data_IF_326194204534
#
_entry.id   IF_326194204534
#
_cell.length_a   1.000
_cell.length_b   1.000
_cell.length_c   1.000
_cell.angle_alpha   90.00
_cell.angle_beta   90.00
_cell.angle_gamma   90.00
#
_symmetry.space_group_name_H-M   'P 1'
#
loop_
_entity.id
_entity.type
_entity.pdbx_description
1 polymer ?
#
# COMPACT_ATOMS: atom_id res chain seq x y z
N UNK A 1 -12.67 17.51 18.73
CA UNK A 1 -11.59 18.81 18.58
C UNK A 1 -11.51 19.05 17.41
N UNK A 2 -11.43 20.29 16.94
CA UNK A 2 -11.24 20.77 15.48
C UNK A 2 -10.11 21.52 15.41
N UNK A 3 -9.22 21.51 14.09
CA UNK A 3 -8.21 22.45 14.42
C UNK A 3 -8.70 23.52 14.32
N UNK A 4 -7.86 24.68 14.70
CA UNK A 4 -8.22 26.74 14.70
C UNK A 4 -8.60 26.64 13.22
N UNK A 5 -7.43 26.16 12.12
CA UNK A 5 -7.24 26.49 11.18
C UNK A 5 -7.30 25.76 9.94
N UNK A 6 -8.45 24.84 10.47
CA UNK A 6 -8.74 23.66 9.30
C UNK A 6 -9.34 23.56 8.06
N UNK A 7 -9.97 25.23 7.89
CA UNK A 7 -10.29 25.74 6.24
C UNK A 7 -8.71 26.11 5.55
N UNK A 8 -7.79 26.88 6.13
CA UNK A 8 -6.44 26.64 5.56
C UNK A 8 -5.69 25.38 5.07
N UNK A 9 -5.36 24.21 6.19
CA UNK A 9 -4.80 23.06 6.07
C UNK A 9 -5.71 21.93 5.23
N UNK A 10 -7.20 22.12 5.13
CA UNK A 10 -8.34 21.82 3.74
C UNK A 10 -7.49 22.13 2.59
N UNK A 11 -7.97 23.32 2.65
CA UNK A 11 -7.12 24.36 1.19
C UNK A 11 -6.29 23.58 0.34
N UNK A 12 -5.01 23.32 1.43
CA UNK A 12 -3.75 23.80 1.21
C UNK A 12 -3.28 24.81 0.77
N UNK A 13 -3.57 25.99 1.38
CA UNK A 13 -3.02 27.27 0.56
C UNK A 13 -3.13 28.28 1.84
N UNK A 14 -1.90 29.28 1.43
CA UNK A 14 -1.85 29.89 2.79
C UNK A 14 -2.94 31.45 2.73
N UNK A 15 -3.42 31.84 3.78
CA UNK A 15 -3.89 32.98 3.79
C UNK A 15 -3.52 34.06 4.36
N UNK A 16 -2.87 34.83 3.79
CA UNK A 16 -2.35 36.14 4.08
C UNK A 16 -2.91 37.08 5.41
N UNK A 17 -4.55 36.72 5.21
CA UNK A 17 -5.17 37.81 6.13
C UNK A 17 -5.22 36.63 7.70
N UNK A 18 -4.90 35.68 7.95
CA UNK A 18 -5.36 35.10 8.83
C UNK A 18 -3.91 35.41 10.36
N UNK A 19 -4.90 35.43 11.24
CA UNK A 19 -3.90 35.50 11.91
C UNK A 19 -2.49 35.33 12.48
N UNK A 20 -2.30 34.26 11.86
CA UNK A 20 -1.15 33.19 11.76
C UNK A 20 0.07 33.56 11.00
N UNK A 21 1.50 33.85 11.18
CA UNK A 21 2.24 33.73 10.27
C UNK A 21 2.12 32.83 9.10
N UNK A 22 2.67 33.01 8.10
CA UNK A 22 3.04 32.52 6.68
C UNK A 22 3.36 31.36 7.23
N UNK A 23 4.87 31.17 7.53
CA UNK A 23 5.17 29.96 8.25
C UNK A 23 4.98 28.83 9.21
N UNK A 24 3.78 29.40 9.79
CA UNK A 24 3.16 28.65 10.87
C UNK A 24 2.50 27.54 9.54
N UNK A 25 1.25 28.37 8.99
CA UNK A 25 0.62 28.08 8.06
C UNK A 25 0.81 26.89 7.07
N UNK A 26 2.15 27.20 6.55
CA UNK A 26 3.28 26.58 5.60
C UNK A 26 3.50 24.87 6.56
N UNK A 27 4.44 25.06 7.45
CA UNK A 27 4.73 23.66 8.36
C UNK A 27 3.17 22.75 8.36
N UNK A 28 2.32 23.76 8.97
CA UNK A 28 0.93 22.99 9.91
C UNK A 28 0.11 22.31 8.29
N UNK A 29 0.04 23.45 7.01
CA UNK A 29 -0.38 22.30 5.35
C UNK A 29 0.53 21.36 5.18
N UNK A 30 2.37 21.33 5.46
CA UNK A 30 3.00 20.16 5.03
C UNK A 30 2.79 18.71 6.26
N UNK A 31 2.54 19.42 7.16
CA UNK A 31 2.38 18.30 8.25
C UNK A 31 0.91 17.61 8.33
N UNK A 32 -0.12 18.37 7.53
CA UNK A 32 -1.30 18.17 7.67
C UNK A 32 -1.48 16.89 6.29
N UNK A 33 -0.93 17.30 5.22
CA UNK A 33 -0.74 16.50 3.91
C UNK A 33 0.00 15.61 4.25
N UNK A 34 1.19 15.16 4.90
CA UNK A 34 2.04 13.97 5.34
C UNK A 34 0.90 13.34 6.23
N UNK A 35 0.39 13.55 7.05
CA UNK A 35 -0.67 13.12 7.73
C UNK A 35 -1.65 11.81 7.25
N UNK A 36 -2.21 12.62 5.73
CA UNK A 36 -3.52 12.05 5.03
C UNK A 36 -2.50 11.21 4.34
N UNK A 37 -1.60 11.00 3.97
CA UNK A 37 -0.49 10.08 3.32
C UNK A 37 -0.26 9.14 3.72
N UNK A 38 0.07 9.53 4.91
CA UNK A 38 1.12 8.07 6.24
C UNK A 38 -0.60 7.70 6.74
N UNK A 39 -1.43 8.26 6.70
CA UNK A 39 -2.89 7.47 6.76
C UNK A 39 -3.61 6.40 5.69
N UNK A 40 -3.51 6.82 4.59
CA UNK A 40 -4.20 6.41 3.27
C UNK A 40 -2.94 5.09 2.95
N UNK A 41 -1.63 5.28 3.38
CA UNK A 41 -0.61 3.95 2.76
C UNK A 41 -1.03 3.39 3.84
N UNK A 42 -1.57 3.28 5.03
CA UNK A 42 -1.24 2.58 6.19
C UNK A 42 -2.41 1.74 5.93
N UNK A 43 -3.46 2.46 5.88
CA UNK A 43 -5.04 1.81 5.36
C UNK A 43 -5.04 1.02 4.58
N UNK A 44 -4.21 0.80 3.37
CA UNK A 44 -4.04 0.20 1.73
C UNK A 44 -3.30 -0.71 2.16
N UNK A 45 -2.19 -0.49 3.24
CA UNK A 45 -1.27 -1.64 3.76
C UNK A 45 -1.92 -2.96 4.25
N UNK A 46 -2.88 -2.11 5.20
CA UNK A 46 -3.89 -3.06 5.83
C UNK A 46 -4.55 -3.87 5.00
N UNK A 47 -5.60 -3.56 4.74
CA UNK A 47 -6.54 -3.72 3.61
C UNK A 47 -6.10 -5.23 2.77
N UNK A 48 -4.96 -4.50 1.99
CA UNK A 48 -4.70 -5.39 0.85
C UNK A 48 -3.39 -6.03 1.12
N UNK A 49 -2.84 -6.33 2.62
CA UNK A 49 -1.36 -6.82 3.17
C UNK A 49 -0.48 -5.51 2.92
N UNK A 50 0.70 -5.98 3.91
CA UNK A 50 2.01 -5.37 4.09
C UNK A 50 2.78 -5.61 2.79
N UNK A 51 2.40 -5.35 1.86
CA UNK A 51 3.48 -5.21 0.24
C UNK A 51 4.11 -3.86 0.03
N UNK A 52 5.01 -3.69 -0.83
CA UNK A 52 5.25 -2.82 -1.13
C UNK A 52 4.30 -2.37 -2.29
N UNK A 53 4.31 -1.08 -2.72
CA UNK A 53 5.51 0.31 -2.24
C UNK A 53 4.63 0.47 -0.87
N UNK A 54 3.31 0.31 -1.07
CA UNK A 54 2.49 1.37 0.51
C UNK A 54 3.67 1.11 1.80
N UNK A 55 3.54 -0.37 2.22
CA UNK A 55 4.27 -0.63 3.86
C UNK A 55 5.71 -0.48 3.87
N UNK A 56 6.45 0.18 2.41
CA UNK A 56 7.72 0.94 2.58
C UNK A 56 7.37 2.49 3.05
N UNK A 57 6.40 2.59 2.42
CA UNK A 57 6.32 4.29 2.36
C UNK A 57 5.57 4.74 3.61
N UNK A 58 4.58 4.28 4.35
CA UNK A 58 4.09 4.14 5.33
C UNK A 58 5.66 4.74 6.19
N UNK A 59 6.37 4.05 6.52
CA UNK A 59 7.60 4.42 7.11
C UNK A 59 8.51 5.99 6.47
N UNK A 60 8.55 6.34 5.54
CA UNK A 60 8.95 7.09 5.18
C UNK A 60 8.30 8.65 5.51
N UNK A 61 6.92 8.37 5.56
CA UNK A 61 6.28 9.30 5.89
C UNK A 61 6.02 9.41 7.31
N UNK A 62 6.19 8.63 8.11
CA UNK A 62 6.37 8.75 9.65
C UNK A 62 7.67 9.41 10.10
N UNK A 63 8.93 9.19 8.98
CA UNK A 63 10.15 10.52 8.85
C UNK A 63 9.63 11.59 8.44
N UNK A 64 9.23 12.11 7.00
CA UNK A 64 8.42 13.06 7.32
C UNK A 64 7.70 13.58 8.62
N UNK A 65 7.04 13.20 9.21
CA UNK A 65 6.00 13.67 9.76
C UNK A 65 6.93 14.19 11.14
N UNK A 66 8.18 13.35 11.64
CA UNK A 66 8.85 13.61 12.58
C UNK A 66 9.46 14.22 12.18
N UNK A 67 10.17 14.68 10.84
CA UNK A 67 11.58 15.76 10.75
C UNK A 67 9.94 17.19 10.80
N UNK A 68 8.83 17.28 10.30
CA UNK A 68 7.59 18.17 10.47
C UNK A 68 7.83 18.86 11.66
N UNK A 69 7.39 17.80 12.40
CA UNK A 69 7.09 17.78 14.26
C UNK A 69 8.16 18.65 14.26
N UNK A 70 9.32 18.39 14.29
CA UNK A 70 11.00 19.12 15.41
C UNK A 70 10.53 20.61 14.72
N UNK A 71 9.83 21.23 13.26
CA UNK A 71 10.29 23.01 12.87
C UNK A 71 9.02 22.99 13.59
N UNK A 72 7.78 22.46 14.02
CA UNK A 72 7.00 22.60 15.08
C UNK A 72 7.76 22.96 16.36
N UNK A 73 8.44 22.22 16.71
CA UNK A 73 9.10 22.54 18.19
C UNK A 73 10.09 23.77 18.05
N UNK A 74 10.52 23.47 17.20
CA UNK A 74 11.52 24.71 17.33
C UNK A 74 11.73 25.84 17.05
N UNK A 75 9.93 26.03 16.03
CA UNK A 75 9.26 27.78 15.50
C UNK A 75 7.98 27.88 16.71
N UNK A 76 8.48 27.12 17.22
CA UNK A 76 7.00 27.53 18.27
C UNK A 76 5.46 27.40 17.52
N UNK A 77 5.51 26.25 16.77
CA UNK A 77 4.22 26.56 15.69
C UNK A 77 3.59 25.36 16.61
N UNK A 78 2.04 25.93 16.83
CA UNK A 78 1.03 24.64 17.56
C UNK A 78 0.90 23.53 16.33
N UNK A 79 0.97 22.23 16.90
CA UNK A 79 0.48 20.76 15.85
C UNK A 79 -0.73 20.66 15.44
N UNK A 80 -0.81 20.25 14.42
CA UNK A 80 -2.12 20.18 13.72
C UNK A 80 -2.90 18.85 14.75
N UNK A 81 -3.92 19.01 15.00
CA UNK A 81 -4.61 17.67 15.43
C UNK A 81 -4.46 16.52 14.10
N UNK A 82 -4.35 15.34 14.26
CA UNK A 82 -4.37 14.26 13.06
C UNK A 82 -6.33 13.57 12.98
N UNK A 83 -6.63 14.16 11.88
CA UNK A 83 -8.22 13.51 11.76
C UNK A 83 -8.30 12.57 10.71
N UNK A 84 -7.13 12.05 10.27
CA UNK A 84 -7.48 10.79 8.82
C UNK A 84 -7.15 9.40 9.83
N UNK A 85 -6.74 9.36 10.29
CA UNK A 85 -7.09 7.85 10.56
C UNK A 85 -8.50 7.29 10.84
N UNK A 86 -9.06 8.56 11.39
CA UNK A 86 -11.17 8.15 11.23
C UNK A 86 -11.43 8.66 9.73
N UNK A 87 -11.02 9.74 9.08
CA UNK A 87 -11.58 9.81 7.90
C UNK A 87 -11.07 9.37 6.49
N UNK A 88 -9.97 8.23 7.02
CA UNK A 88 -9.33 7.99 5.43
C UNK A 88 -9.61 6.33 5.02
N UNK A 89 -10.67 6.47 3.92
CA UNK A 89 -11.19 5.13 2.93
C UNK A 89 -10.42 4.71 1.96
N UNK A 90 -10.55 3.47 1.35
CA UNK A 90 -9.49 2.60 0.53
C UNK A 90 -10.38 2.20 -0.61
N UNK A 91 -10.22 2.54 -1.71
CA UNK A 91 -10.79 1.91 -3.30
C UNK A 91 -10.79 0.20 -3.02
N UNK A 92 -11.77 -0.55 -3.37
CA UNK A 92 -11.96 -1.62 -3.73
C UNK A 92 -11.22 -2.37 -4.37
N UNK A 93 -10.57 -1.63 -5.31
CA UNK A 93 -9.28 -2.57 -5.45
C UNK A 93 -7.81 -1.90 -5.40
N UNK A 94 -6.47 -2.77 -5.86
CA UNK A 94 -5.50 -2.64 -5.47
C UNK A 94 -4.76 -1.55 -6.79
N UNK A 95 -5.48 -1.54 -7.81
CA UNK A 95 -4.89 -0.72 -9.24
C UNK A 95 -5.66 0.41 -8.87
N UNK A 96 -6.83 0.72 -8.09
CA UNK A 96 -7.23 2.08 -7.69
C UNK A 96 -6.79 2.81 -6.44
N UNK A 97 -6.31 1.68 -5.91
CA UNK A 97 -5.75 2.62 -4.50
C UNK A 97 -3.95 3.06 -4.99
N UNK A 98 -3.27 2.42 -6.21
CA UNK A 98 -2.33 2.13 -6.64
C UNK A 98 -2.47 3.95 -7.70
N UNK A 99 -3.22 4.03 -8.04
CA UNK A 99 -3.45 5.49 -9.05
C UNK A 99 -3.95 6.29 -8.10
N UNK A 100 -4.64 6.43 -6.69
CA UNK A 100 -4.87 7.17 -5.96
C UNK A 100 -3.96 7.71 -5.38
N UNK A 101 -2.89 6.61 -4.83
CA UNK A 101 -1.51 7.31 -4.47
C UNK A 101 -0.31 7.86 -5.58
N UNK A 102 -0.49 7.04 -6.55
CA UNK A 102 -0.07 8.35 -7.97
C UNK A 102 -0.35 9.93 -7.88
N UNK A 103 -1.80 10.00 -7.98
CA UNK A 103 -1.83 11.36 -8.10
C UNK A 103 -1.90 12.28 -6.37
N UNK A 104 -1.90 11.43 -5.62
CA UNK A 104 -1.59 11.96 -4.52
C UNK A 104 0.13 12.70 -4.51
N UNK A 105 0.78 11.46 -4.92
CA UNK A 105 1.99 12.10 -4.53
C UNK A 105 2.67 13.08 -5.52
N UNK A 106 1.47 13.37 -6.67
CA UNK A 106 1.86 14.49 -7.59
C UNK A 106 1.09 15.94 -7.01
N UNK A 107 0.14 15.25 -6.49
CA UNK A 107 -0.37 16.77 -5.71
C UNK A 107 0.68 16.86 -4.43
N UNK A 108 1.28 16.35 -3.17
CA UNK A 108 2.29 16.20 -2.83
C UNK A 108 3.94 17.31 -3.57
N UNK A 109 4.08 16.85 -4.38
CA UNK A 109 5.12 17.58 -5.17
C UNK A 109 4.68 18.97 -4.98
N UNK A 110 3.61 19.31 -6.04
CA UNK A 110 3.43 20.41 -6.64
C UNK A 110 2.95 21.49 -5.10
N UNK A 111 2.39 20.68 -3.85
CA UNK A 111 2.13 21.35 -2.36
C UNK A 111 3.55 21.82 -2.55
N UNK A 112 4.38 21.00 -2.06
CA UNK A 112 5.77 21.78 -1.64
C UNK A 112 6.52 22.61 -2.50
N UNK A 113 6.05 22.74 -3.75
CA UNK A 113 6.57 23.30 -4.69
C UNK A 113 6.29 24.98 -4.56
N UNK A 114 4.44 24.92 -4.29
CA UNK A 114 3.94 26.22 -3.59
C UNK A 114 5.04 26.26 -2.27
N UNK A 115 4.30 25.79 -1.89
CA UNK A 115 4.58 26.08 -0.12
C UNK A 115 6.39 26.65 0.00
N UNK A 116 7.08 26.31 -0.79
CA UNK A 116 8.78 26.95 -1.33
C UNK A 116 8.94 27.87 -1.98
N UNK A 117 7.28 28.83 -2.29
CA UNK A 117 7.64 30.22 -3.07
C UNK A 117 6.70 30.89 -1.83
N UNK A 118 6.36 30.43 -0.69
CA UNK A 118 5.89 31.16 0.41
C UNK A 118 6.72 31.31 1.62
N UNK A 119 7.67 30.73 1.75
CA UNK A 119 8.50 30.33 3.13
C UNK A 119 9.93 30.96 2.65
N UNK A 120 10.73 31.13 3.46
CA UNK A 120 12.13 32.27 3.15
C UNK A 120 12.92 31.59 4.26
N UNK A 121 12.46 31.17 5.25
CA UNK A 121 13.42 30.63 6.61
C UNK A 121 14.39 29.27 5.77
N UNK A 122 15.76 29.29 5.79
CA UNK A 122 16.24 28.49 4.50
C UNK A 122 16.22 27.03 5.82
N UNK A 123 15.76 26.65 6.62
CA UNK A 123 16.16 25.84 7.70
C UNK A 123 14.72 24.71 6.98
N UNK A 124 13.65 25.32 6.79
CA UNK A 124 12.09 24.82 6.55
C UNK A 124 12.31 25.11 5.33
N UNK A 125 12.80 25.61 4.30
CA UNK A 125 12.89 25.47 2.82
C UNK A 125 13.67 24.35 2.37
N UNK A 126 14.75 23.86 3.24
CA UNK A 126 15.88 22.76 2.75
C UNK A 126 15.16 21.51 3.74
N UNK A 127 14.39 21.23 4.34
CA UNK A 127 13.46 20.31 4.79
C UNK A 127 12.14 20.31 3.83
N UNK A 128 11.33 21.34 3.44
CA UNK A 128 10.58 20.97 2.21
C UNK A 128 11.27 20.55 0.95
N UNK A 129 12.29 20.75 0.47
CA UNK A 129 13.09 20.48 -0.71
C UNK A 129 13.11 19.12 -0.74
N UNK A 130 14.03 18.55 0.60
CA UNK A 130 14.03 17.24 0.98
C UNK A 130 12.94 16.43 1.14
N UNK A 131 11.75 16.62 1.42
CA UNK A 131 10.61 15.85 1.17
C UNK A 131 9.73 16.04 0.23
N UNK A 132 10.13 16.91 -0.72
CA UNK A 132 9.46 17.06 -2.27
C UNK A 132 10.30 16.21 -2.85
N UNK A 133 11.65 15.87 -2.75
CA UNK A 133 12.25 15.44 -3.57
C UNK A 133 12.31 13.69 -3.15
N UNK A 134 11.74 13.51 -1.90
CA UNK A 134 11.39 12.06 -1.31
C UNK A 134 10.20 11.78 -2.26
N UNK A 135 9.04 12.57 -2.40
CA UNK A 135 8.14 12.21 -3.45
C UNK A 135 8.18 12.23 -5.04
N UNK A 136 9.12 13.07 -5.10
CA UNK A 136 9.13 13.29 -7.16
C UNK A 136 10.00 12.01 -6.87
N UNK A 137 11.43 11.85 -6.28
CA UNK A 137 12.59 10.92 -6.97
C UNK A 137 12.13 9.51 -6.09
N UNK A 138 10.96 9.13 -5.23
CA UNK A 138 11.25 8.03 -4.81
C UNK A 138 9.84 7.15 -4.60
N UNK A 139 8.87 8.14 -4.09
CA UNK A 139 7.65 7.79 -4.34
C UNK A 139 6.49 7.34 -5.30
N UNK A 140 6.61 8.46 -5.91
CA UNK A 140 6.15 8.70 -7.22
C UNK A 140 6.48 7.54 -8.17
N UNK A 141 7.95 7.31 -8.72
CA UNK A 141 8.49 6.11 -9.59
C UNK A 141 7.91 4.58 -8.97
N UNK A 142 8.01 4.78 -7.51
CA UNK A 142 7.34 3.33 -7.13
C UNK A 142 5.64 3.46 -6.87
N UNK A 143 5.12 3.65 -6.91
CA UNK A 143 3.78 3.81 -7.48
C UNK A 143 3.01 3.55 -8.85
N UNK A 144 4.34 4.67 -9.57
CA UNK A 144 3.70 4.31 -11.06
C UNK A 144 4.14 3.16 -11.71
N UNK A 145 5.36 2.47 -10.76
CA UNK A 145 5.42 1.05 -11.18
C UNK A 145 4.55 -0.11 -10.67
N UNK A 146 4.20 0.17 -9.30
CA UNK A 146 3.10 -0.51 -8.67
C UNK A 146 1.63 -0.55 -9.73
N UNK A 147 1.25 0.38 -9.85
CA UNK A 147 0.09 1.16 -10.76
C UNK A 147 0.10 0.82 -12.25
N UNK A 148 1.05 0.60 -13.05
CA UNK A 148 1.63 -0.18 -14.36
C UNK A 148 1.48 -1.62 -13.88
N UNK A 149 2.25 -2.66 -12.61
CA UNK A 149 2.08 -3.98 -12.60
C UNK A 149 0.31 -4.64 -12.38
N UNK A 150 0.20 -3.80 -11.63
CA UNK A 150 -1.43 -3.97 -10.89
C UNK A 150 -1.92 -3.73 -12.17
N UNK A 151 -2.30 -2.82 -13.65
CA UNK A 151 -2.78 -2.93 -14.41
C UNK A 151 -2.46 -4.54 -15.38
N UNK A 152 -1.52 -4.68 -15.08
CA UNK A 152 -1.25 -5.76 -16.16
C UNK A 152 -1.65 -7.33 -15.63
N UNK A 153 -1.96 -7.00 -14.18
CA UNK A 153 -2.18 -8.30 -13.82
C UNK A 153 -4.28 -8.47 -13.54
N UNK A 154 -4.35 -6.91 -13.74
CA UNK A 154 -6.14 -6.94 -13.84
C UNK A 154 -6.09 -7.41 -15.23
N UNK A 155 -5.25 -7.19 -16.37
CA UNK A 155 -5.67 -7.59 -17.44
C UNK A 155 -5.43 -8.43 -18.07
N UNK A 156 -4.13 -9.28 -17.37
CA UNK A 156 -4.26 -10.62 -17.45
C UNK A 156 -5.13 -11.84 -17.14
N UNK A 157 -5.87 -11.72 -15.87
CA UNK A 157 -6.99 -11.57 -15.24
C UNK A 157 -8.54 -11.72 -16.11
N UNK A 158 -8.97 -10.82 -16.61
CA UNK A 158 -10.10 -9.97 -17.22
C UNK A 158 -9.78 -10.88 -18.73
N UNK A 159 -8.48 -11.25 -19.68
CA UNK A 159 -8.47 -12.00 -20.76
C UNK A 159 -8.70 -13.65 -20.08
N UNK A 160 -8.61 -13.80 -18.86
CA UNK A 160 -8.83 -15.57 -18.66
C UNK A 160 -10.42 -15.72 -17.97
N UNK A 161 -11.36 -14.55 -17.70
CA UNK A 161 -12.45 -14.28 -17.05
C UNK A 161 -12.76 -14.39 -15.34
N UNK A 162 -11.63 -13.85 -15.04
CA UNK A 162 -11.54 -13.93 -13.48
C UNK A 162 -11.65 -12.34 -13.74
N UNK A 163 -12.42 -11.88 -12.81
CA UNK A 163 -13.25 -10.48 -12.51
C UNK A 163 -11.71 -9.77 -11.30
N UNK A 164 -11.75 -8.66 -11.85
CA UNK A 164 -10.39 -7.65 -10.90
C UNK A 164 -10.78 -7.60 -9.18
N UNK A 165 -11.73 -7.78 -9.08
CA UNK A 165 -11.90 -7.92 -7.32
C UNK A 165 -11.92 -9.14 -6.86
N UNK A 166 -11.64 -10.91 -7.60
CA UNK A 166 -11.16 -11.65 -7.01
C UNK A 166 -9.75 -11.76 -7.67
N UNK A 167 -9.02 -11.25 -7.85
CA UNK A 167 -7.31 -10.25 -8.45
C UNK A 167 -6.66 -10.55 -7.43
N UNK A 168 -7.41 -9.84 -6.16
CA UNK A 168 -6.56 -9.53 -4.85
C UNK A 168 -7.04 -10.08 -3.60
N UNK A 169 -7.87 -11.15 -3.68
CA UNK A 169 -8.62 -11.90 -2.67
C UNK A 169 -7.44 -12.68 -2.37
N UNK A 170 -6.43 -12.35 -1.45
CA UNK A 170 -6.10 -13.72 -0.63
C UNK A 170 -6.98 -14.74 -0.34
N UNK A 171 -6.77 -16.00 -0.88
CA UNK A 171 -7.75 -17.18 -0.79
C UNK A 171 -7.05 -18.18 -0.19
N UNK A 172 -7.00 -18.67 0.95
CA UNK A 172 -5.97 -19.13 1.78
C UNK A 172 -5.06 -20.15 1.12
N UNK A 173 -3.58 -20.61 2.10
CA UNK A 173 -2.95 -20.79 1.67
C UNK A 173 -2.82 -22.07 0.11
N UNK A 174 -3.76 -23.10 0.15
CA UNK A 174 -3.93 -23.70 -0.66
C UNK A 174 -4.32 -23.35 -1.68
N UNK A 175 -4.81 -21.78 -2.35
CA UNK A 175 -5.21 -21.02 -3.41
C UNK A 175 -4.25 -20.37 -3.74
N UNK A 176 -3.23 -19.98 -2.87
CA UNK A 176 -2.15 -19.10 -3.39
C UNK A 176 -0.80 -20.11 -3.96
N UNK A 177 -1.23 -20.69 -2.93
CA UNK A 177 -0.30 -22.25 -3.99
C UNK A 177 -0.83 -22.65 -5.57
N UNK A 178 -1.74 -22.82 -5.30
CA UNK A 178 -2.64 -23.30 -6.63
C UNK A 178 -2.51 -21.85 -7.74
N UNK A 179 -2.76 -20.92 -7.21
CA UNK A 179 -2.66 -20.06 -8.00
C UNK A 179 -0.81 -19.87 -8.92
N UNK A 180 0.04 -19.45 -7.89
CA UNK A 180 1.18 -19.71 -7.81
C UNK A 180 1.90 -21.16 -9.04
N UNK A 181 1.44 -21.80 -8.85
CA UNK A 181 1.76 -23.39 -9.67
C UNK A 181 1.25 -22.88 -10.77
N UNK A 182 -0.27 -22.59 -11.25
CA UNK A 182 -0.85 -21.97 -12.49
C UNK A 182 -0.48 -21.26 -13.47
N UNK A 183 0.61 -20.09 -12.42
CA UNK A 183 0.88 -18.83 -13.16
C UNK A 183 2.34 -19.15 -14.15
N UNK A 184 3.14 -20.42 -13.39
CA UNK A 184 4.26 -20.69 -13.23
C UNK A 184 4.64 -22.44 -14.75
N UNK A 185 2.71 -22.39 -15.22
CA UNK A 185 2.85 -23.46 -16.34
C UNK A 185 2.67 -22.61 -17.36
N UNK A 186 2.55 -21.65 -17.84
CA UNK A 186 1.83 -20.79 -18.85
C UNK A 186 0.69 -21.19 -19.36
N UNK A 187 0.54 -20.30 -20.90
CA UNK A 187 -0.65 -19.89 -21.27
C UNK A 187 -1.53 -20.73 -21.63
N UNK A 188 -1.17 -22.11 -21.54
CA UNK A 188 -2.14 -23.70 -21.96
C UNK A 188 -2.81 -24.09 -20.77
N UNK A 189 -2.85 -23.51 -19.30
CA UNK A 189 -3.24 -24.33 -18.11
C UNK A 189 -4.77 -23.39 -17.75
N UNK A 190 -5.86 -22.70 -18.75
CA UNK A 190 -6.77 -22.80 -18.36
C UNK A 190 -8.28 -23.52 -17.58
N UNK A 191 -9.27 -22.90 -17.36
CA UNK A 191 -9.68 -23.67 -16.01
C UNK A 191 -10.81 -24.96 -16.45
N UNK A 192 -10.79 -25.47 -17.71
CA UNK A 192 -11.08 -26.33 -18.03
C UNK A 192 -10.57 -27.11 -19.17
N UNK A 193 -9.04 -27.33 -18.91
CA UNK A 193 -8.09 -28.14 -19.63
C UNK A 193 -7.75 -29.31 -19.48
N UNK A 194 -8.45 -29.86 -18.97
CA UNK A 194 -8.04 -31.57 -18.46
C UNK A 194 -8.03 -32.60 -20.12
N UNK A 195 -7.29 -31.87 -21.13
CA UNK A 195 -7.28 -32.72 -22.36
C UNK A 195 -6.08 -32.92 -23.17
N UNK A 196 -4.60 -33.05 -22.20
CA UNK A 196 -3.77 -33.56 -23.53
C UNK A 196 -3.79 -34.94 -23.35
N UNK A 197 -3.37 -35.38 -24.74
CA UNK A 197 -3.40 -36.78 -24.95
C UNK A 197 -2.59 -37.91 -24.30
N UNK A 198 -1.51 -37.08 -24.12
CA UNK A 198 -0.84 -38.34 -22.41
C UNK A 198 -1.55 -38.88 -21.53
N UNK A 199 -2.23 -38.31 -21.01
CA UNK A 199 -3.04 -38.68 -19.67
C UNK A 199 -4.28 -40.13 -20.59
N UNK A 200 -4.39 -40.47 -21.26
CA UNK A 200 -5.05 -41.95 -22.39
C UNK A 200 -4.21 -43.23 -21.83
N UNK A 201 -2.84 -42.89 -21.34
CA UNK A 201 -2.44 -44.50 -21.15
C UNK A 201 -2.09 -44.09 -19.77
N UNK A 202 -2.17 -43.18 -19.00
CA UNK A 202 -1.99 -43.17 -17.58
C UNK A 202 -2.64 -44.64 -16.73
N UNK A 203 -2.20 -45.25 -16.17
CA UNK A 203 -3.11 -46.62 -15.82
C UNK A 203 -3.51 -45.83 -14.19
N UNK A 204 -4.40 -46.82 -13.95
CA UNK A 204 -5.40 -46.15 -12.48
C UNK A 204 -4.68 -46.02 -11.05
N UNK A 205 -3.45 -47.19 -11.35
CA UNK A 205 -2.85 -46.82 -10.14
C UNK A 205 -1.99 -45.74 -9.81
N UNK A 206 -1.54 -44.74 -11.06
CA UNK A 206 -0.98 -43.51 -10.74
C UNK A 206 -2.28 -42.50 -10.01
N UNK A 207 -3.18 -42.28 -10.19
CA UNK A 207 -4.23 -41.29 -10.11
C UNK A 207 -4.18 -41.58 -8.61
N UNK A 208 -4.60 -42.72 -8.05
CA UNK A 208 -4.46 -43.18 -6.50
C UNK A 208 -3.37 -42.82 -5.70
N UNK A 209 -2.16 -42.69 -6.51
CA UNK A 209 -0.62 -42.54 -5.77
C UNK A 209 -1.14 -40.88 -5.41
N UNK A 210 -1.41 -39.93 -6.63
CA UNK A 210 -1.65 -38.58 -5.80
C UNK A 210 -2.61 -38.17 -4.76
N UNK A 211 -3.55 -38.92 -5.08
CA UNK A 211 -4.70 -38.70 -3.82
C UNK A 211 -4.13 -39.29 -2.55
N UNK A 212 -3.37 -40.17 -2.35
CA UNK A 212 -2.78 -40.87 -1.09
C UNK A 212 -1.63 -40.13 -0.34
N UNK A 213 -0.86 -39.24 -1.11
CA UNK A 213 0.41 -38.32 -1.01
C UNK A 213 0.16 -37.23 -0.17
N UNK A 214 -1.10 -36.74 -0.22
CA UNK A 214 -1.44 -35.44 0.33
C UNK A 214 -2.68 -35.62 1.75
N UNK A 215 -3.11 -36.85 1.76
CA UNK A 215 -3.49 -37.70 3.21
C UNK A 215 -2.89 -37.90 4.20
N UNK A 216 -1.26 -38.43 3.63
CA UNK A 216 -0.52 -39.49 4.46
C UNK A 216 0.32 -38.46 5.44
N UNK A 217 0.98 -36.91 5.04
CA UNK A 217 0.95 -36.20 6.07
C UNK A 217 0.20 -35.68 6.86
N UNK A 218 -0.81 -35.26 6.75
CA UNK A 218 -1.67 -34.99 7.67
C UNK A 218 -2.17 -35.77 9.26
N UNK A 219 -1.59 -37.47 8.81
CA UNK A 219 -2.43 -38.23 9.79
C UNK A 219 -0.85 -38.66 10.39
N UNK A 220 0.58 -38.37 10.18
CA UNK A 220 1.80 -38.80 10.64
C UNK A 220 2.10 -37.36 12.03
N UNK A 221 1.42 -36.04 12.31
CA UNK A 221 1.48 -35.09 13.15
C UNK A 221 0.75 -35.45 14.41
N UNK A 222 -0.44 -35.97 14.41
CA UNK A 222 -0.92 -36.43 15.36
C UNK A 222 -0.83 -38.05 16.17
N UNK A 223 0.01 -38.43 15.76
CA UNK A 223 0.72 -40.10 16.41
C UNK A 223 1.83 -39.33 17.26
N UNK A 224 2.32 -38.43 17.41
CA UNK A 224 3.51 -38.19 17.81
C UNK A 224 3.77 -37.49 19.48
N UNK A 225 2.48 -36.78 19.63
CA UNK A 225 2.35 -36.29 20.70
C UNK A 225 2.04 -36.45 21.91
N UNK A 226 1.41 -38.06 21.78
CA UNK A 226 0.67 -38.92 22.81
C UNK A 226 1.36 -40.30 23.10
N UNK A 227 2.78 -39.75 23.65
CA UNK A 227 2.74 -40.93 24.72
C UNK A 227 4.30 -40.37 25.00
N UNK A 228 4.54 -39.78 26.09
CA UNK A 228 5.47 -39.23 27.22
C UNK A 228 4.76 -38.58 28.41
N UNK A 229 4.07 -39.67 29.30
CA UNK A 229 3.73 -39.52 30.52
C UNK A 229 2.99 -40.88 31.11
N UNK A 230 3.96 -41.00 32.30
CA UNK A 230 3.46 -42.18 32.94
C UNK A 230 4.49 -43.13 32.33
N UNK A 231 5.69 -43.34 33.05
CA UNK A 231 5.65 -44.09 34.45
C UNK A 231 7.21 -43.81 34.99
#
# INVERSE_FOLDING_TARGET
>A
MQNYDEFILRAQRIDPRAPYPVVHQAVRIALYDEYAARSFYARVAEAFGARPPFANIVRSEEQHIAVLLGLCERFGIPRPLDPFPQETNVAPTWLANCQRAVNGEIANVHLYAYLLTQVAEPEIRQVFQRLQAASLQNHLPAFRQAASAAQAQESYHAAHGIPPQQAYVRHGPLSDFLETAFSQLGPHAGPLGLFSPLLRRAHPAMLAGMVAGGAGVYLLKDGIGRHRKES
#
